data_IF_329109861481
#
_entry.id   IF_329109861481
#
_cell.length_a   1.000
_cell.length_b   1.000
_cell.length_c   1.000
_cell.angle_alpha   90.00
_cell.angle_beta   90.00
_cell.angle_gamma   90.00
#
_symmetry.space_group_name_H-M   'P 1'
#
loop_
_entity.id
_entity.type
_entity.pdbx_description
1 polymer ?
#
# COMPACT_ATOMS: atom_id res chain seq x y z
N UNK A 1 5.85 3.29 -17.07
CA UNK A 1 4.93 2.49 -18.11
C UNK A 1 4.34 1.95 -17.29
N UNK A 2 2.78 1.20 -18.17
CA UNK A 2 2.28 0.37 -17.44
C UNK A 2 2.76 -1.17 -18.38
N UNK A 3 2.06 -2.19 -17.91
CA UNK A 3 2.12 -3.48 -18.14
C UNK A 3 2.24 -3.59 -19.50
N UNK A 4 1.76 -2.55 -20.40
CA UNK A 4 1.84 -2.75 -22.30
C UNK A 4 3.28 -1.83 -22.60
N UNK A 5 3.81 -1.51 -21.36
CA UNK A 5 4.67 -0.68 -22.09
C UNK A 5 5.31 0.94 -22.27
N UNK A 6 3.06 0.87 -22.39
CA UNK A 6 2.85 2.93 -22.71
C UNK A 6 2.81 3.27 -21.54
N UNK A 7 3.26 5.05 -21.89
CA UNK A 7 3.33 5.61 -20.81
C UNK A 7 1.82 5.86 -20.01
N UNK A 8 2.26 6.18 -18.85
CA UNK A 8 0.85 6.60 -18.15
C UNK A 8 0.50 7.53 -18.17
N UNK A 9 -1.12 7.32 -18.56
CA UNK A 9 -1.74 9.01 -18.55
C UNK A 9 -3.26 8.91 -18.30
N UNK A 10 -3.87 9.75 -17.83
CA UNK A 10 -4.82 10.23 -17.04
C UNK A 10 -5.66 9.51 -18.29
N UNK A 11 -5.71 8.75 -19.08
CA UNK A 11 -6.90 7.91 -19.96
C UNK A 11 -6.20 6.62 -19.66
N UNK A 12 -5.01 6.03 -19.22
CA UNK A 12 -4.87 4.61 -18.77
C UNK A 12 -6.04 4.72 -17.66
N UNK A 13 -6.92 3.35 -18.30
CA UNK A 13 -8.14 2.91 -17.07
C UNK A 13 -7.57 1.73 -16.81
N UNK A 14 -6.17 1.01 -16.92
CA UNK A 14 -5.44 -0.29 -16.49
C UNK A 14 -4.91 0.21 -15.03
N UNK A 15 -4.77 1.35 -14.80
CA UNK A 15 -4.37 2.23 -13.60
C UNK A 15 -4.96 2.96 -12.85
N UNK A 16 -4.79 2.81 -11.42
CA UNK A 16 -5.70 3.97 -10.51
C UNK A 16 -4.60 5.35 -10.97
N UNK A 17 -5.07 6.31 -11.23
CA UNK A 17 -4.77 7.65 -11.47
C UNK A 17 -4.34 8.63 -10.53
N UNK A 18 -5.28 8.50 -9.35
CA UNK A 18 -4.92 9.62 -8.51
C UNK A 18 -4.65 8.97 -7.69
N UNK A 19 -3.42 9.58 -6.18
CA UNK A 19 -3.16 8.83 -5.02
C UNK A 19 -4.61 8.50 -3.86
N UNK A 20 -5.49 9.71 -3.88
CA UNK A 20 -6.67 9.71 -3.21
C UNK A 20 -7.29 8.67 -3.51
N UNK A 21 -7.25 7.68 -4.69
CA UNK A 21 -7.92 6.85 -4.82
C UNK A 21 -7.05 5.66 -4.25
N UNK A 22 -5.75 5.65 -4.15
CA UNK A 22 -5.29 4.18 -2.98
C UNK A 22 -5.43 4.16 -1.53
N UNK A 23 -5.69 5.13 -1.42
CA UNK A 23 -6.26 5.79 0.56
C UNK A 23 -7.70 4.61 0.65
N UNK A 24 -8.53 5.38 -0.97
CA UNK A 24 -9.99 4.60 -0.55
C UNK A 24 -10.15 2.89 -0.80
N UNK A 25 -8.59 2.86 -1.21
CA UNK A 25 -8.43 1.25 -1.15
C UNK A 25 -8.14 0.50 -0.30
N UNK A 26 -7.56 1.23 0.68
CA UNK A 26 -6.73 0.55 2.01
C UNK A 26 -5.13 0.59 1.75
N UNK A 27 -4.59 0.74 0.69
CA UNK A 27 -3.30 1.12 0.78
C UNK A 27 -2.77 2.19 1.66
N UNK A 28 -1.35 1.71 2.56
CA UNK A 28 -0.68 1.95 3.11
C UNK A 28 0.47 3.07 2.59
N UNK A 29 0.44 4.43 3.28
CA UNK A 29 1.05 5.81 2.75
C UNK A 29 2.20 5.07 2.58
N UNK A 30 2.84 4.58 3.67
CA UNK A 30 4.66 3.47 3.73
C UNK A 30 4.64 2.75 2.53
N UNK A 31 3.80 2.04 2.47
CA UNK A 31 3.98 1.38 1.39
C UNK A 31 3.67 2.07 -0.23
N UNK A 32 2.67 3.41 -0.43
CA UNK A 32 2.83 3.49 -1.77
C UNK A 32 3.93 4.45 -1.66
N UNK A 33 4.54 5.11 -0.59
CA UNK A 33 5.82 5.89 -0.95
C UNK A 33 6.86 4.91 -0.87
N UNK A 34 7.39 3.82 -0.42
CA UNK A 34 8.50 3.17 -0.95
C UNK A 34 8.43 2.58 -2.15
N UNK A 35 6.92 2.25 -2.82
CA UNK A 35 6.90 1.76 -3.95
C UNK A 35 7.09 3.19 -5.24
N UNK A 36 6.48 4.07 -5.14
CA UNK A 36 7.09 5.25 -5.96
C UNK A 36 8.62 5.15 -5.64
N UNK A 37 9.24 5.76 -4.56
CA UNK A 37 10.34 6.17 -4.15
C UNK A 37 11.29 4.85 -4.86
N UNK A 38 10.83 3.49 -5.10
CA UNK A 38 11.33 2.42 -6.38
C UNK A 38 11.55 2.66 -8.03
N UNK A 39 10.57 3.23 -8.19
CA UNK A 39 10.17 4.00 -9.51
C UNK A 39 11.23 4.72 -10.01
N UNK A 40 12.22 3.95 -10.72
CA UNK A 40 13.27 4.78 -11.68
C UNK A 40 14.65 4.59 -10.51
N UNK A 41 14.57 4.36 -9.33
CA UNK A 41 15.51 4.29 -8.27
C UNK A 41 15.57 2.81 -8.07
N UNK A 42 17.07 2.32 -7.79
CA UNK A 42 17.46 1.01 -6.95
C UNK A 42 17.78 1.29 -5.61
N UNK A 43 17.98 0.29 -4.31
CA UNK A 43 19.16 0.18 -3.56
C UNK A 43 20.27 -0.50 -3.69
N UNK A 44 21.17 -0.23 -2.86
CA UNK A 44 22.43 -1.32 -2.79
C UNK A 44 21.92 -2.96 -1.95
N UNK A 45 21.95 -3.86 -2.70
CA UNK A 45 21.80 -5.37 -2.37
C UNK A 45 20.12 -5.19 -3.14
N UNK A 46 19.24 -5.85 -2.38
CA UNK A 46 18.23 -6.81 -2.88
C UNK A 46 16.98 -6.39 -1.82
N UNK A 47 17.54 -5.47 -0.91
CA UNK A 47 15.95 -5.46 -0.26
C UNK A 47 15.24 -4.19 -0.98
N UNK A 48 13.69 -4.27 -0.75
CA UNK A 48 12.72 -3.70 -1.59
C UNK A 48 12.12 -2.89 -0.31
N UNK A 49 12.28 -3.42 0.61
CA UNK A 49 10.82 -2.65 1.82
C UNK A 49 11.86 -1.93 2.57
N UNK A 50 11.53 -0.42 2.83
CA UNK A 50 12.35 0.85 3.43
C UNK A 50 10.97 1.38 4.36
N UNK A 51 11.49 1.80 5.36
CA UNK A 51 10.77 2.87 5.97
C UNK A 51 11.32 4.68 5.18
N UNK A 52 10.61 5.71 5.82
CA UNK A 52 10.69 6.75 5.33
C UNK A 52 12.48 7.03 5.41
N UNK A 53 12.57 7.19 7.00
CA UNK A 53 13.99 7.34 7.74
C UNK A 53 14.76 6.33 6.59
N UNK A 54 14.54 5.24 6.83
CA UNK A 54 15.78 4.28 6.02
C UNK A 54 16.10 5.17 4.34
N UNK A 55 15.26 5.24 3.64
CA UNK A 55 14.88 5.36 2.44
C UNK A 55 16.30 6.72 2.37
N UNK A 56 15.79 7.94 3.23
CA UNK A 56 16.64 9.20 3.48
C UNK A 56 18.17 8.83 3.48
N UNK A 57 18.26 8.01 4.33
CA UNK A 57 20.06 7.65 4.81
C UNK A 57 20.61 6.98 3.99
N UNK A 58 19.83 5.85 2.54
CA UNK A 58 20.30 5.29 1.82
C UNK A 58 20.39 5.80 0.18
N UNK A 59 19.56 6.76 0.27
CA UNK A 59 19.25 7.80 -1.11
C UNK A 59 20.57 8.34 -1.83
N UNK A 60 21.16 7.28 -2.91
CA UNK A 60 22.16 7.71 -3.98
C UNK A 60 21.31 8.58 -5.09
N UNK A 61 21.72 9.69 -5.22
CA UNK A 61 20.92 10.57 -6.69
C UNK A 61 22.14 9.68 -8.04
N UNK A 62 23.37 9.25 -7.48
CA UNK A 62 24.13 8.29 -8.94
C UNK A 62 22.99 7.30 -9.22
N UNK A 63 22.29 6.52 -8.54
CA UNK A 63 21.20 5.65 -8.47
C UNK A 63 20.45 5.64 -9.46
N UNK A 64 19.53 6.88 -9.89
CA UNK A 64 18.56 6.78 -10.66
C UNK A 64 18.85 6.44 -12.35
N UNK A 65 17.63 5.90 -12.45
CA UNK A 65 17.96 4.83 -13.46
C UNK A 65 16.94 5.85 -14.80
N UNK A 66 18.24 5.60 -16.17
CA UNK A 66 17.26 6.43 -17.22
C UNK A 66 16.63 5.48 -17.93
N UNK A 67 16.18 4.29 -17.48
CA UNK A 67 15.44 3.32 -17.81
C UNK A 67 13.84 3.30 -17.64
N UNK A 68 12.72 3.38 -18.14
CA UNK A 68 11.50 3.39 -18.18
C UNK A 68 11.02 2.58 -16.91
N UNK A 69 10.73 3.00 -15.82
CA UNK A 69 10.18 2.35 -15.07
C UNK A 69 8.75 1.52 -15.07
N UNK A 70 8.77 0.87 -14.85
CA UNK A 70 7.01 -0.48 -14.80
C UNK A 70 6.11 -0.33 -13.80
N UNK A 71 5.22 0.32 -13.49
CA UNK A 71 4.05 0.32 -12.57
C UNK A 71 3.69 -0.98 -12.56
N UNK A 72 4.06 -1.85 -11.80
CA UNK A 72 3.42 -2.97 -11.75
C UNK A 72 2.61 -3.12 -10.22
N UNK A 73 1.48 -3.16 -10.64
CA UNK A 73 0.12 -3.37 -9.48
C UNK A 73 0.32 -4.19 -8.57
N UNK A 74 0.66 -5.61 -9.62
CA UNK A 74 1.18 -7.16 -8.16
C UNK A 74 2.15 -6.47 -7.08
N UNK A 75 3.03 -6.00 -7.46
CA UNK A 75 4.04 -5.62 -6.93
C UNK A 75 3.81 -4.58 -5.74
N UNK A 76 3.19 -3.39 -6.07
CA UNK A 76 2.68 -2.23 -4.97
C UNK A 76 1.58 -3.32 -4.05
N UNK A 77 0.32 -4.30 -4.66
CA UNK A 77 -0.26 -5.25 -3.53
C UNK A 77 0.87 -5.86 -3.11
N UNK A 78 1.42 -6.76 -3.67
CA UNK A 78 2.53 -7.02 -2.03
C UNK A 78 3.31 -6.51 -1.51
N UNK A 79 3.74 -5.42 -1.75
CA UNK A 79 4.39 -4.16 -1.07
C UNK A 79 3.59 -3.72 0.04
N UNK A 80 2.34 -3.56 -0.52
CA UNK A 80 1.12 -3.13 0.67
C UNK A 80 0.46 -4.19 2.10
N UNK A 81 0.91 -5.29 1.31
CA UNK A 81 1.05 -6.84 2.72
C UNK A 81 1.91 -6.84 3.46
N UNK A 82 2.98 -6.29 2.56
CA UNK A 82 4.04 -6.36 3.68
C UNK A 82 3.78 -5.68 5.06
N UNK A 83 3.70 -4.39 4.49
CA UNK A 83 3.45 -3.27 5.49
C UNK A 83 2.16 -3.44 6.73
N UNK A 84 1.30 -4.01 6.19
CA UNK A 84 0.18 -4.43 6.78
C UNK A 84 0.19 -5.47 7.94
N UNK A 85 1.20 -6.84 7.56
CA UNK A 85 1.68 -7.38 8.58
C UNK A 85 2.63 -7.43 9.45
N UNK A 86 3.53 -6.23 9.20
CA UNK A 86 4.07 -5.49 10.00
C UNK A 86 3.29 -4.67 11.04
N UNK A 87 2.03 -4.39 11.30
CA UNK A 87 1.58 -3.51 11.99
C UNK A 87 0.82 -4.50 13.28
N UNK A 88 0.77 -4.04 13.98
CA UNK A 88 -0.08 -4.49 15.01
C UNK A 88 -1.40 -4.73 14.87
N UNK A 89 -1.74 -5.74 15.43
CA UNK A 89 -3.76 -5.83 15.37
C UNK A 89 -4.65 -4.43 15.41
N UNK A 90 -4.43 -3.84 16.48
CA UNK A 90 -5.13 -3.20 16.71
C UNK A 90 -4.97 -1.81 15.74
N UNK A 91 -3.89 -1.93 15.11
CA UNK A 91 -3.90 -0.64 14.07
C UNK A 91 -4.52 -1.34 12.87
N UNK A 92 -4.47 -2.49 12.62
CA UNK A 92 -4.58 -2.62 11.14
C UNK A 92 -6.57 -2.96 11.42
N UNK A 93 -6.77 -3.28 12.74
CA UNK A 93 -7.98 -2.47 13.20
C UNK A 93 -8.68 -1.61 13.00
N UNK A 94 -8.00 -0.77 13.67
CA UNK A 94 -8.42 0.85 13.28
C UNK A 94 -8.68 1.32 11.86
N UNK A 95 -7.41 0.91 11.02
CA UNK A 95 -7.53 0.94 9.66
C UNK A 95 -8.84 0.28 8.77
N UNK A 96 -9.17 -1.01 9.23
CA UNK A 96 -10.33 -1.62 9.07
C UNK A 96 -11.72 -1.35 9.01
N UNK A 97 -11.74 -0.40 9.76
CA UNK A 97 -13.27 -0.20 10.43
C UNK A 97 -13.69 0.65 9.63
N UNK A 98 -13.03 1.95 8.97
CA UNK A 98 -13.77 2.63 8.32
C UNK A 98 -14.51 1.87 6.56
N UNK A 99 -13.60 1.02 6.46
CA UNK A 99 -13.89 0.38 5.35
C UNK A 99 -15.40 -0.14 5.57
N UNK A 100 -15.06 -1.44 6.99
CA UNK A 100 -16.24 -2.08 7.11
C UNK A 100 -17.46 -1.31 7.44
N UNK A 101 -17.77 0.07 8.08
CA UNK A 101 -18.63 0.98 7.71
C UNK A 101 -18.56 1.56 6.81
N UNK A 102 -18.06 1.81 5.89
CA UNK A 102 -18.60 2.27 4.32
C UNK A 102 -18.93 1.00 3.29
N UNK A 103 -18.86 0.25 3.87
CA UNK A 103 -19.38 -1.44 3.34
C UNK A 103 -20.80 -1.69 4.00
N UNK A 104 -21.26 -1.01 4.84
CA UNK A 104 -22.22 -1.71 5.82
C UNK A 104 -22.53 -2.77 6.13
N UNK A 105 -21.30 -2.63 7.23
CA UNK A 105 -20.57 -4.78 7.55
C UNK A 105 -20.92 -4.42 9.11
N UNK A 106 -20.37 -3.00 9.45
CA UNK A 106 -20.80 -2.49 10.96
C UNK A 106 -21.22 -0.92 11.11
N UNK A 107 -21.61 -0.74 11.99
CA UNK A 107 -22.53 0.56 12.22
C UNK A 107 -21.68 1.50 12.49
N UNK A 108 -22.03 2.73 11.83
CA UNK A 108 -21.33 4.01 12.12
C UNK A 108 -20.62 4.51 13.45
N UNK A 109 -21.65 3.76 14.60
CA UNK A 109 -21.02 3.73 16.08
C UNK A 109 -20.77 2.55 16.25
N UNK A 110 -19.73 1.99 16.39
CA UNK A 110 -19.63 0.30 16.43
C UNK A 110 -19.96 0.19 18.09
N UNK A 111 -20.89 -1.13 18.31
CA UNK A 111 -20.94 -1.42 19.29
C UNK A 111 -19.71 -2.36 19.94
N UNK A 112 -19.67 -2.29 21.29
CA UNK A 112 -18.73 -3.09 21.80
C UNK A 112 -18.62 -4.79 20.96
N UNK A 113 -19.65 -5.13 21.09
CA UNK A 113 -19.63 -7.28 20.12
C UNK A 113 -19.43 -6.59 18.73
N UNK A 114 -19.64 -5.37 18.05
CA UNK A 114 -18.88 -5.40 16.59
C UNK A 114 -17.78 -4.79 16.29
N UNK A 115 -17.03 -4.17 17.66
CA UNK A 115 -15.27 -4.07 17.44
C UNK A 115 -15.03 -5.24 17.78
N UNK A 116 -15.17 -6.13 18.45
CA UNK A 116 -14.93 -7.26 18.87
C UNK A 116 -14.90 -8.90 17.88
N UNK A 117 -16.09 -8.73 16.92
CA UNK A 117 -16.52 -9.08 15.92
C UNK A 117 -15.24 -9.06 14.43
N UNK A 118 -15.25 -7.31 14.67
CA UNK A 118 -14.21 -6.94 13.63
C UNK A 118 -12.40 -7.12 13.66
N UNK A 119 -12.55 -7.44 15.24
CA UNK A 119 -11.10 -8.01 15.86
C UNK A 119 -10.53 -8.95 15.17
N UNK A 120 -12.14 -10.08 15.58
CA UNK A 120 -11.56 -11.19 15.23
C UNK A 120 -11.53 -11.73 13.83
N UNK A 121 -11.95 -11.23 12.89
CA UNK A 121 -12.16 -11.11 11.66
C UNK A 121 -11.00 -10.12 10.73
N UNK A 122 -10.16 -9.16 10.93
CA UNK A 122 -9.01 -8.78 10.64
C UNK A 122 -8.20 -9.79 11.19
N UNK A 123 -7.96 -9.94 12.63
CA UNK A 123 -7.22 -10.96 12.51
C UNK A 123 -7.13 -11.98 12.43
N UNK A 124 -8.01 -12.85 11.38
CA UNK A 124 -8.02 -13.60 10.82
C UNK A 124 -7.53 -13.63 9.27
N UNK A 125 -7.74 -12.86 9.07
CA UNK A 125 -7.55 -12.16 7.53
C UNK A 125 -6.29 -10.65 7.05
N UNK A 126 -5.14 -10.85 8.47
CA UNK A 126 -4.62 -9.82 8.60
C UNK A 126 -3.13 -10.16 7.58
N UNK A 127 -3.11 -11.60 7.29
CA UNK A 127 -1.81 -12.17 6.30
C UNK A 127 -1.97 -12.23 5.06
N UNK A 128 -3.34 -11.86 4.63
CA UNK A 128 -3.93 -12.11 3.68
C UNK A 128 -4.46 -10.32 3.41
N UNK A 129 -4.17 -9.53 3.66
CA UNK A 129 -4.86 -8.09 3.55
C UNK A 129 -3.58 -7.47 2.51
#
# INVERSE_FOLDING_TARGET
VNESRKKLSKRDESIIQFIEQYEALGYLPEALFNFIALLGWSPKGEDELFSREEFIKIFDPERLSTSSALFDNQKLTWMNNQYMKALDLDQVVALAEPHLIKAGKISENPTAEEHEWVRRVVGLYQEQM
#
